data_IF_257860288991
#
_entry.id   IF_257860288991
#
_cell.length_a   1.000
_cell.length_b   1.000
_cell.length_c   1.000
_cell.angle_alpha   90.00
_cell.angle_beta   90.00
_cell.angle_gamma   90.00
#
_symmetry.space_group_name_H-M   'P 1'
#
loop_
_entity.id
_entity.type
_entity.pdbx_description
1 polymer ?
#
# COMPACT_ATOMS: atom_id res chain seq x y z
N UNK A 1 33.00 3.91 -17.44
CA UNK A 1 33.09 4.26 -16.14
C UNK A 1 32.58 5.58 -16.32
N UNK A 2 30.90 5.32 -14.94
CA UNK A 2 30.31 6.52 -14.23
C UNK A 2 30.26 6.60 -12.67
N UNK A 3 31.25 6.95 -12.18
CA UNK A 3 30.92 7.22 -10.70
C UNK A 3 29.70 7.56 -9.64
N UNK A 4 28.92 6.67 -8.78
CA UNK A 4 28.06 7.82 -8.12
C UNK A 4 28.24 9.02 -7.40
N UNK A 5 27.58 10.24 -7.38
CA UNK A 5 27.56 11.08 -6.71
C UNK A 5 26.82 10.84 -5.59
N UNK A 6 27.82 10.59 -4.44
CA UNK A 6 26.99 10.47 -3.12
C UNK A 6 26.88 12.52 -2.84
N UNK A 7 25.05 11.98 -2.36
CA UNK A 7 24.78 13.68 -1.49
C UNK A 7 24.83 13.22 -0.19
N UNK A 8 26.10 13.93 0.28
CA UNK A 8 26.16 14.60 1.82
C UNK A 8 25.15 15.21 2.72
N UNK A 9 23.87 14.72 3.10
CA UNK A 9 23.48 15.78 3.61
C UNK A 9 23.74 15.93 5.37
N UNK A 10 24.82 16.83 5.41
CA UNK A 10 25.26 17.41 6.51
C UNK A 10 24.05 17.88 7.07
N UNK A 11 23.48 17.62 7.92
CA UNK A 11 22.86 18.67 8.97
C UNK A 11 23.66 18.54 10.44
N UNK A 12 23.99 19.49 10.69
CA UNK A 12 24.43 19.02 12.64
C UNK A 12 23.35 19.77 13.46
N UNK A 13 23.13 19.62 14.23
CA UNK A 13 22.75 19.75 15.61
C UNK A 13 21.17 19.58 15.81
N UNK A 14 21.09 18.72 16.84
CA UNK A 14 19.87 18.75 18.00
C UNK A 14 20.63 17.63 18.46
N UNK A 15 22.10 18.37 19.37
CA UNK A 15 22.45 18.15 20.79
C UNK A 15 21.22 18.54 21.60
N UNK A 16 20.13 17.71 22.39
CA UNK A 16 19.77 18.17 23.82
C UNK A 16 18.24 16.42 23.53
N UNK A 17 18.52 15.82 23.76
CA UNK A 17 17.64 14.71 24.97
C UNK A 17 17.85 14.19 25.48
N UNK A 18 18.72 14.86 26.88
CA UNK A 18 19.39 13.71 27.33
C UNK A 18 19.08 14.32 29.08
N UNK A 19 18.23 15.68 29.27
CA UNK A 19 18.20 16.68 30.24
C UNK A 19 17.02 15.91 31.22
N UNK A 20 16.45 15.12 31.01
CA UNK A 20 15.68 14.64 31.74
C UNK A 20 16.29 13.08 32.82
N UNK A 21 17.00 12.00 31.97
CA UNK A 21 17.73 11.21 32.94
C UNK A 21 18.36 11.53 33.36
N UNK A 22 19.51 12.53 33.07
CA UNK A 22 20.80 13.28 34.01
C UNK A 22 19.86 14.19 34.87
N UNK A 23 19.00 14.97 35.37
CA UNK A 23 18.71 15.47 36.43
C UNK A 23 18.04 14.69 37.08
N UNK A 24 17.80 13.83 37.35
CA UNK A 24 17.10 12.67 37.79
C UNK A 24 17.91 11.95 38.71
N UNK A 25 19.10 11.34 37.61
CA UNK A 25 20.50 10.82 38.28
C UNK A 25 21.01 11.26 39.38
N UNK A 26 20.96 12.82 38.74
CA UNK A 26 21.50 14.01 39.70
C UNK A 26 20.85 14.71 40.99
N UNK A 27 19.27 14.35 41.24
CA UNK A 27 18.75 14.59 42.59
C UNK A 27 18.86 13.35 43.00
N UNK A 28 18.77 11.95 42.58
CA UNK A 28 19.61 10.98 43.70
C UNK A 28 20.45 11.22 44.06
N UNK A 29 22.00 11.33 43.62
CA UNK A 29 23.16 11.75 44.21
C UNK A 29 23.31 12.63 44.80
N UNK A 30 22.94 13.25 44.43
CA UNK A 30 21.88 14.79 46.02
C UNK A 30 21.71 13.98 46.81
N UNK A 31 20.27 13.72 46.80
CA UNK A 31 20.01 12.59 48.21
C UNK A 31 20.90 11.65 48.96
N UNK A 32 21.78 11.04 48.50
CA UNK A 32 22.92 10.16 49.42
C UNK A 32 23.53 11.28 49.58
N UNK A 33 24.41 12.13 49.20
CA UNK A 33 25.43 13.06 49.55
C UNK A 33 24.47 13.56 51.19
N UNK A 34 23.31 14.13 50.74
CA UNK A 34 22.46 15.15 51.82
C UNK A 34 22.25 13.97 52.55
N UNK A 35 21.72 12.78 52.59
CA UNK A 35 21.95 11.63 53.59
C UNK A 35 23.21 11.28 54.31
N UNK A 36 24.00 10.89 53.81
CA UNK A 36 25.33 10.79 54.52
C UNK A 36 26.05 11.93 55.14
N UNK A 37 26.15 13.08 54.37
CA UNK A 37 26.21 14.55 55.47
C UNK A 37 24.99 14.41 56.71
N UNK A 38 23.78 14.52 56.62
CA UNK A 38 23.08 14.20 57.67
C UNK A 38 23.86 12.93 58.74
N UNK A 39 23.60 11.63 58.48
CA UNK A 39 23.95 10.56 59.48
C UNK A 39 25.74 11.34 59.98
N UNK A 40 26.30 11.91 59.42
CA UNK A 40 27.85 12.13 59.97
C UNK A 40 27.77 13.55 60.77
N UNK A 41 26.60 14.58 60.67
CA UNK A 41 26.76 15.60 61.35
C UNK A 41 25.23 15.32 62.57
N UNK A 42 24.02 14.89 62.50
CA UNK A 42 22.78 14.76 63.49
C UNK A 42 22.70 13.93 64.64
N UNK A 43 22.36 14.67 65.70
CA UNK A 43 22.24 14.38 67.58
C UNK A 43 21.44 13.17 66.77
N UNK A 44 21.96 11.82 67.65
CA UNK A 44 21.05 10.35 67.88
C UNK A 44 19.86 10.54 68.62
N UNK A 45 19.62 11.65 69.44
CA UNK A 45 18.68 11.47 69.97
C UNK A 45 17.30 12.38 69.48
N UNK A 46 17.54 13.52 68.03
CA UNK A 46 16.33 13.87 67.46
C UNK A 46 16.71 13.51 66.17
N UNK A 47 16.31 13.16 64.92
CA UNK A 47 16.43 12.85 63.91
C UNK A 47 15.19 13.73 63.26
N UNK A 48 15.51 14.79 62.25
CA UNK A 48 14.65 15.13 62.05
C UNK A 48 14.85 14.82 60.26
N UNK A 49 13.34 14.12 60.27
CA UNK A 49 12.86 13.02 58.94
C UNK A 49 12.75 13.82 57.99
N UNK A 50 13.19 13.23 57.40
CA UNK A 50 13.02 14.20 55.57
C UNK A 50 12.61 13.50 54.64
N UNK A 51 11.31 12.98 55.72
CA UNK A 51 10.08 12.29 54.41
C UNK A 51 9.48 12.85 53.50
N UNK A 52 9.93 14.18 53.32
CA UNK A 52 9.09 14.47 51.88
C UNK A 52 10.33 14.67 51.00
N UNK A 53 11.57 14.72 51.23
CA UNK A 53 12.34 14.18 49.53
C UNK A 53 12.28 12.90 49.28
N UNK A 54 11.98 11.90 50.41
CA UNK A 54 12.46 10.69 50.08
C UNK A 54 11.01 10.17 49.32
N UNK A 55 9.22 10.56 49.58
CA UNK A 55 8.27 11.15 48.96
C UNK A 55 8.59 11.49 47.70
N UNK A 56 9.57 12.61 47.27
CA UNK A 56 9.44 13.50 45.93
C UNK A 56 10.59 12.22 45.19
N UNK A 57 11.35 11.87 45.93
CA UNK A 57 12.29 11.03 44.90
C UNK A 57 11.42 9.65 44.29
N UNK A 58 10.65 8.94 45.58
CA UNK A 58 9.38 8.25 44.94
C UNK A 58 8.66 8.17 43.99
N UNK A 59 8.53 9.72 44.01
CA UNK A 59 7.62 10.12 42.99
C UNK A 59 8.24 10.10 41.59
N UNK A 60 9.61 10.72 41.63
CA UNK A 60 10.26 10.56 40.00
C UNK A 60 10.90 9.19 39.85
N UNK A 61 11.25 8.57 40.68
CA UNK A 61 11.37 7.15 40.22
C UNK A 61 10.24 6.17 39.56
N UNK A 62 8.94 6.47 40.16
CA UNK A 62 7.56 6.24 39.41
C UNK A 62 7.39 7.11 38.41
N UNK A 63 7.54 8.37 38.25
CA UNK A 63 7.28 8.74 36.90
C UNK A 63 8.72 8.33 35.83
N UNK A 64 9.91 8.15 35.71
CA UNK A 64 11.23 7.34 35.06
C UNK A 64 10.58 5.96 34.93
N UNK A 65 10.13 5.46 35.82
CA UNK A 65 9.13 4.24 35.29
C UNK A 65 8.86 3.97 33.91
N UNK A 66 7.52 5.24 34.31
CA UNK A 66 6.45 4.99 33.29
C UNK A 66 7.21 5.95 32.41
N UNK A 67 8.33 6.30 31.81
CA UNK A 67 8.95 7.01 31.12
C UNK A 67 9.51 6.00 30.10
N UNK A 68 10.04 4.86 31.25
CA UNK A 68 10.68 3.80 30.44
C UNK A 68 9.60 2.27 29.86
N UNK A 69 8.49 2.48 30.52
CA UNK A 69 7.65 1.40 30.18
C UNK A 69 6.88 2.53 28.62
N UNK A 70 7.09 3.85 28.36
CA UNK A 70 6.23 4.22 27.49
C UNK A 70 7.48 4.18 26.17
N UNK A 71 8.77 3.97 26.79
CA UNK A 71 9.94 3.87 25.50
C UNK A 71 9.93 2.57 24.85
N UNK A 72 9.37 1.37 25.79
CA UNK A 72 9.61 0.17 25.03
C UNK A 72 8.31 -0.06 24.56
N UNK A 73 6.98 0.94 24.94
CA UNK A 73 6.25 0.36 23.94
C UNK A 73 6.39 0.79 22.25
N UNK A 74 6.77 2.45 22.11
CA UNK A 74 7.48 2.85 21.38
C UNK A 74 8.40 1.71 20.41
N UNK A 75 9.07 1.34 21.07
CA UNK A 75 9.88 0.27 20.42
C UNK A 75 9.42 -0.78 20.19
N UNK A 76 8.50 -1.51 20.82
CA UNK A 76 7.65 -2.45 20.58
C UNK A 76 6.81 -2.52 19.36
N UNK A 77 6.34 -1.24 19.14
CA UNK A 77 5.56 -0.41 17.90
C UNK A 77 6.34 -0.71 16.80
N UNK A 78 7.80 -0.14 16.47
CA UNK A 78 8.55 -0.16 15.93
C UNK A 78 9.27 -1.56 15.41
N UNK A 79 9.33 -2.74 16.46
CA UNK A 79 9.73 -3.60 15.81
C UNK A 79 8.42 -4.09 15.27
N UNK A 80 6.85 -3.85 15.54
CA UNK A 80 5.93 -4.65 14.69
C UNK A 80 6.11 -4.26 13.64
N UNK A 81 6.16 -3.07 13.16
CA UNK A 81 6.21 -2.00 12.35
C UNK A 81 7.25 -2.50 11.18
N UNK A 82 8.54 -3.43 11.84
CA UNK A 82 9.83 -4.07 11.43
C UNK A 82 9.06 -5.53 10.54
N UNK A 83 8.23 -6.15 11.32
CA UNK A 83 8.18 -7.51 11.26
C UNK A 83 6.39 -7.28 9.56
N UNK A 84 5.77 -6.22 9.90
CA UNK A 84 4.64 -5.85 8.86
C UNK A 84 5.73 -5.81 7.27
N UNK A 85 7.12 -4.66 8.14
CA UNK A 85 7.47 -4.46 6.75
C UNK A 85 8.41 -5.76 5.98
N UNK A 86 8.92 -6.52 6.55
CA UNK A 86 9.35 -8.00 6.14
C UNK A 86 8.49 -8.86 4.92
N UNK A 87 7.13 -8.65 5.60
CA UNK A 87 5.82 -9.58 4.87
C UNK A 87 5.65 -8.51 4.08
N UNK A 88 5.61 -7.13 3.95
CA UNK A 88 5.15 -6.71 3.12
C UNK A 88 5.64 -6.86 1.61
N UNK A 89 7.41 -6.63 1.69
CA UNK A 89 8.47 -7.20 0.51
C UNK A 89 7.63 -8.15 -0.34
N UNK A 90 7.12 -9.12 -0.13
CA UNK A 90 6.32 -10.13 -0.82
C UNK A 90 4.95 -10.08 -2.39
N UNK A 91 4.55 -8.65 -1.75
CA UNK A 91 3.98 -8.03 -2.38
C UNK A 91 4.35 -7.19 -3.29
N UNK A 92 5.59 -6.76 -3.22
CA UNK A 92 6.50 -6.16 -4.80
C UNK A 92 5.71 -6.94 -5.90
N UNK A 93 5.72 -6.32 -6.53
CA UNK A 93 5.06 -7.04 -8.30
C UNK A 93 3.86 -7.90 -7.88
N UNK A 94 3.36 -8.38 -7.44
CA UNK A 94 1.89 -8.73 -7.13
C UNK A 94 0.41 -7.75 -7.11
N UNK A 95 -0.33 -8.29 -8.17
CA UNK A 95 -1.43 -7.20 -8.10
C UNK A 95 -2.33 -7.17 -6.59
N UNK A 96 -2.78 -6.04 -6.56
CA UNK A 96 -3.71 -5.43 -5.08
C UNK A 96 -4.62 -5.45 -5.53
N UNK A 97 -5.72 -5.18 -4.89
CA UNK A 97 -7.12 -4.48 -4.45
C UNK A 97 -7.06 -3.82 -3.41
N UNK A 98 -7.12 -2.57 -2.99
CA UNK A 98 -7.30 -1.71 -2.16
C UNK A 98 -7.85 -0.18 -2.01
N UNK A 99 -8.54 0.02 -0.71
CA UNK A 99 -9.45 1.21 -0.82
C UNK A 99 -8.39 2.44 -1.42
N UNK A 100 -9.53 3.41 -2.41
CA UNK A 100 -8.64 4.31 -3.30
C UNK A 100 -9.39 4.25 -4.96
N UNK A 101 -8.91 4.85 -5.32
CA UNK A 101 -9.44 5.63 -7.25
C UNK A 101 -8.81 5.92 -8.65
N UNK A 102 -7.98 4.86 -8.41
CA UNK A 102 -7.05 5.01 -9.12
C UNK A 102 -6.92 3.48 -9.94
N UNK A 103 -6.66 4.23 -11.43
CA UNK A 103 -6.05 2.78 -12.20
C UNK A 103 -5.21 3.08 -13.35
N UNK A 104 -4.43 1.72 -13.71
CA UNK A 104 -3.80 1.82 -14.70
C UNK A 104 -4.17 1.67 -16.07
N UNK A 105 -3.77 2.12 -17.13
CA UNK A 105 -4.14 2.18 -18.40
C UNK A 105 -2.68 1.62 -18.96
N UNK A 106 -3.29 0.67 -19.56
CA UNK A 106 -1.60 0.27 -20.41
C UNK A 106 -1.74 0.34 -22.18
N UNK A 107 -2.78 0.59 -22.46
CA UNK A 107 -3.20 0.69 -23.70
C UNK A 107 -3.36 -0.61 -24.50
N UNK A 108 -3.80 -1.64 -23.39
CA UNK A 108 -4.19 -3.11 -23.97
C UNK A 108 -5.33 -3.70 -23.24
N UNK A 109 -5.02 -3.08 -21.81
CA UNK A 109 -5.87 -3.90 -20.93
C UNK A 109 -6.77 -2.79 -20.33
N UNK A 110 -8.08 -3.22 -20.84
CA UNK A 110 -9.14 -2.27 -20.24
C UNK A 110 -9.48 -2.78 -18.64
N UNK A 111 -9.22 -1.62 -17.95
CA UNK A 111 -9.22 -1.79 -16.52
C UNK A 111 -10.73 -1.58 -15.90
N UNK A 112 -10.75 -2.34 -15.06
CA UNK A 112 -11.94 -2.24 -14.13
C UNK A 112 -11.87 -0.89 -12.76
N UNK A 113 -12.61 -0.37 -12.85
CA UNK A 113 -13.21 0.67 -11.90
C UNK A 113 -14.49 0.27 -10.74
N UNK A 114 -13.58 -0.51 -9.76
CA UNK A 114 -14.09 -1.31 -9.31
C UNK A 114 -14.53 0.30 -8.06
N UNK A 115 -16.11 -0.43 -7.36
CA UNK A 115 -17.25 0.73 -6.30
C UNK A 115 -17.76 -0.40 -5.36
N UNK A 116 -18.30 -0.37 -4.27
CA UNK A 116 -19.37 -0.56 -3.71
C UNK A 116 -20.20 0.41 -3.34
N UNK A 117 -21.64 0.28 -3.90
CA UNK A 117 -22.58 0.74 -3.17
C UNK A 117 -23.23 0.65 -2.06
N UNK A 118 -23.66 1.22 -0.94
CA UNK A 118 -23.95 1.38 0.34
C UNK A 118 -25.67 1.09 0.23
N UNK A 119 -26.27 1.15 -0.52
CA UNK A 119 -27.84 1.27 -0.85
C UNK A 119 -28.12 0.84 -2.45
N UNK A 120 -29.25 0.96 -2.70
CA UNK A 120 -29.72 1.03 -3.96
C UNK A 120 -29.60 2.55 -5.24
N UNK A 121 -29.19 2.72 -6.19
CA UNK A 121 -29.08 3.86 -7.02
C UNK A 121 -29.65 4.01 -8.33
N UNK A 122 -30.95 4.93 -8.38
CA UNK A 122 -31.39 5.25 -9.78
C UNK A 122 -30.38 5.02 -10.34
N UNK A 123 -29.86 6.25 -10.07
CA UNK A 123 -28.62 6.97 -11.19
C UNK A 123 -26.96 7.00 -10.70
N UNK A 124 -25.94 5.93 -11.14
CA UNK A 124 -24.42 6.02 -11.34
C UNK A 124 -23.69 6.85 -12.17
N UNK A 125 -23.11 7.85 -12.32
CA UNK A 125 -22.46 8.32 -13.00
C UNK A 125 -20.84 8.00 -12.43
N UNK A 126 -20.28 7.64 -13.08
CA UNK A 126 -18.58 7.45 -13.37
C UNK A 126 -17.86 8.52 -13.81
N UNK A 127 -17.25 9.42 -13.24
CA UNK A 127 -16.56 10.50 -14.05
C UNK A 127 -14.71 9.86 -13.65
N UNK A 128 -14.07 9.96 -14.47
CA UNK A 128 -12.39 9.77 -15.17
C UNK A 128 -11.67 10.86 -15.09
N UNK A 129 -10.91 10.70 -14.66
CA UNK A 129 -10.07 11.98 -14.60
C UNK A 129 -8.54 11.56 -15.05
N UNK A 130 -7.55 12.49 -15.40
CA UNK A 130 -6.29 12.46 -15.62
C UNK A 130 -5.03 12.62 -14.26
N UNK A 131 -4.04 13.13 -14.39
CA UNK A 131 -2.86 13.45 -13.48
C UNK A 131 -3.24 14.34 -13.12
N UNK A 132 -3.66 15.32 -13.73
CA UNK A 132 -4.04 17.22 -13.92
C UNK A 132 -5.03 17.28 -13.10
N UNK A 133 -5.90 16.50 -13.02
CA UNK A 133 -7.50 16.42 -12.59
C UNK A 133 -8.31 16.81 -13.45
N UNK A 134 -8.11 16.93 -14.46
CA UNK A 134 -8.77 17.04 -16.17
C UNK A 134 -9.47 15.94 -16.18
N UNK A 135 -10.99 15.96 -16.38
CA UNK A 135 -11.74 15.07 -16.77
C UNK A 135 -11.78 14.57 -18.16
N UNK A 136 -11.48 13.56 -18.28
CA UNK A 136 -11.07 12.66 -19.72
C UNK A 136 -12.83 11.92 -20.10
N UNK A 137 -13.71 11.74 -19.08
CA UNK A 137 -14.33 10.45 -19.59
C UNK A 137 -15.44 10.71 -18.69
N UNK A 138 -17.08 10.75 -18.40
CA UNK A 138 -17.74 10.53 -18.27
C UNK A 138 -18.60 9.22 -18.64
N UNK A 139 -19.19 8.39 -17.64
CA UNK A 139 -19.60 7.05 -18.26
C UNK A 139 -21.07 7.16 -17.05
N UNK A 140 -22.03 6.91 -17.65
CA UNK A 140 -23.28 6.90 -17.38
C UNK A 140 -24.02 5.37 -17.35
N UNK A 141 -23.43 4.65 -16.05
CA UNK A 141 -23.79 3.39 -15.27
C UNK A 141 -25.53 3.01 -15.69
N UNK A 142 -26.08 3.84 -15.33
CA UNK A 142 -27.41 3.65 -14.57
C UNK A 142 -27.44 3.35 -13.55
N UNK A 143 -28.58 2.83 -13.27
CA UNK A 143 -29.62 1.41 -12.21
C UNK A 143 -28.25 0.92 -11.68
N UNK A 144 -27.81 0.75 -10.53
CA UNK A 144 -27.51 -0.50 -9.91
C UNK A 144 -27.94 -0.35 -8.48
N UNK A 145 -27.64 -1.93 -8.09
CA UNK A 145 -28.37 -2.23 -6.94
C UNK A 145 -26.89 -2.33 -5.49
N UNK A 146 -27.28 -2.23 -4.23
CA UNK A 146 -26.37 -2.17 -3.53
C UNK A 146 -25.69 -3.54 -3.46
N UNK A 147 -24.41 -2.99 -2.92
CA UNK A 147 -23.08 -4.10 -3.31
C UNK A 147 -21.96 -4.19 -4.11
N UNK A 148 -20.94 -4.27 -4.52
CA UNK A 148 -20.15 -4.54 -5.42
C UNK A 148 -19.91 -4.28 -6.67
N UNK A 149 -20.08 -3.25 -7.45
CA UNK A 149 -19.91 -3.03 -9.16
C UNK A 149 -19.05 -2.96 -9.52
N UNK A 150 -18.30 -2.86 -10.89
CA UNK A 150 -17.33 -2.83 -11.45
C UNK A 150 -18.04 -2.23 -12.91
N UNK A 151 -16.35 -1.31 -13.67
CA UNK A 151 -17.01 -0.53 -14.87
C UNK A 151 -16.23 -1.04 -15.64
N UNK A 152 -15.75 -1.59 -16.97
CA UNK A 152 -14.31 -1.82 -18.00
C UNK A 152 -14.56 0.00 -18.20
N UNK A 153 -13.53 0.01 -18.49
CA UNK A 153 -12.87 2.00 -19.13
C UNK A 153 -12.50 1.21 -20.22
N UNK A 154 -12.87 2.34 -20.96
CA UNK A 154 -12.26 1.56 -22.51
C UNK A 154 -10.79 2.44 -23.38
N UNK A 155 -10.48 3.33 -22.06
CA UNK A 155 -9.13 4.28 -22.27
C UNK A 155 -9.66 5.36 -23.67
N UNK A 156 -10.98 5.34 -23.81
CA UNK A 156 -11.20 6.67 -24.27
C UNK A 156 -11.86 7.99 -23.49
N UNK A 157 -11.87 9.17 -24.41
CA UNK A 157 -12.34 10.03 -23.93
C UNK A 157 -14.21 10.70 -24.01
N UNK A 158 -14.36 11.62 -23.75
CA UNK A 158 -15.93 11.44 -24.19
C UNK A 158 -15.87 11.82 -25.51
N UNK A 159 -14.86 12.09 -26.27
CA UNK A 159 -15.03 12.11 -27.51
C UNK A 159 -14.85 10.98 -28.77
N UNK A 160 -14.33 9.94 -27.96
CA UNK A 160 -13.94 8.75 -28.58
C UNK A 160 -12.75 8.13 -28.66
N UNK A 161 -11.81 9.73 -28.77
CA UNK A 161 -10.65 9.77 -28.51
C UNK A 161 -9.69 8.66 -28.05
N UNK A 162 -8.72 7.78 -28.10
CA UNK A 162 -7.91 7.26 -27.52
C UNK A 162 -7.29 8.02 -26.32
N UNK A 163 -6.83 7.65 -25.09
CA UNK A 163 -6.44 8.76 -24.52
C UNK A 163 -4.31 7.77 -23.94
N UNK A 164 -3.58 8.65 -24.16
CA UNK A 164 -2.32 8.23 -23.99
C UNK A 164 -2.21 6.75 -22.85
N UNK A 165 -1.36 5.86 -22.33
CA UNK A 165 -0.70 5.43 -21.42
C UNK A 165 -0.78 6.11 -20.04
N UNK A 166 -1.36 5.81 -18.83
CA UNK A 166 -1.06 6.60 -17.49
C UNK A 166 -2.01 5.91 -16.44
N UNK A 167 -1.78 6.71 -14.87
CA UNK A 167 -2.53 6.53 -14.43
C UNK A 167 -4.11 7.39 -14.17
N UNK A 168 -5.23 7.36 -14.25
CA UNK A 168 -6.29 7.85 -14.03
C UNK A 168 -6.56 7.68 -12.96
N UNK A 169 -7.73 8.64 -12.08
CA UNK A 169 -8.43 8.72 -11.09
C UNK A 169 -9.89 8.50 -11.52
N UNK A 170 -10.63 7.94 -10.92
CA UNK A 170 -11.80 7.81 -11.20
C UNK A 170 -12.85 8.40 -9.79
N UNK A 171 -14.31 8.68 -9.80
CA UNK A 171 -15.19 9.26 -8.73
C UNK A 171 -16.39 8.59 -9.59
N UNK A 172 -17.19 8.34 -8.27
CA UNK A 172 -18.40 7.73 -8.40
C UNK A 172 -19.78 8.76 -7.81
N UNK A 173 -20.56 8.98 -8.68
CA UNK A 173 -21.82 10.06 -8.24
C UNK A 173 -22.61 8.88 -8.29
N UNK A 174 -23.61 8.43 -7.19
CA UNK A 174 -24.99 7.88 -7.00
C UNK A 174 -26.01 8.42 -6.36
N UNK A 175 -27.09 8.31 -7.01
CA UNK A 175 -28.20 8.96 -6.09
C UNK A 175 -29.37 8.05 -6.30
N UNK A 176 -29.96 7.76 -5.36
CA UNK A 176 -31.90 6.49 -5.27
C UNK A 176 -32.89 7.17 -5.81
N UNK A 177 -33.68 7.00 -6.39
CA UNK A 177 -35.10 7.31 -6.94
C UNK A 177 -35.55 8.21 -6.39
N UNK A 178 -35.12 8.68 -5.46
CA UNK A 178 -36.06 10.01 -4.63
C UNK A 178 -34.27 11.47 -5.10
N UNK A 179 -33.70 10.76 -5.17
CA UNK A 179 -32.79 12.05 -6.06
C UNK A 179 -31.75 12.06 -4.37
N UNK A 180 -31.37 11.27 -3.04
CA UNK A 180 -30.85 11.55 -2.36
C UNK A 180 -29.73 10.91 -2.31
N UNK A 181 -28.40 11.33 -2.41
CA UNK A 181 -26.94 10.75 -2.65
C UNK A 181 -26.64 9.27 -1.73
N UNK A 182 -26.29 8.00 -2.45
CA UNK A 182 -25.80 7.07 -2.21
C UNK A 182 -24.31 7.37 -2.14
N UNK A 183 -23.95 6.65 -1.01
CA UNK A 183 -22.51 6.89 -0.60
C UNK A 183 -21.70 5.40 -1.51
N UNK A 184 -21.09 5.62 -2.36
CA UNK A 184 -19.83 4.78 -3.14
C UNK A 184 -18.05 4.57 -2.31
N UNK A 185 -17.99 3.48 -2.21
CA UNK A 185 -16.44 3.38 -1.84
C UNK A 185 -15.94 2.38 -2.81
N UNK A 186 -15.12 3.45 -3.54
CA UNK A 186 -14.34 3.19 -4.87
C UNK A 186 -12.74 2.01 -4.16
N UNK A 187 -12.29 1.05 -5.19
CA UNK A 187 -11.19 0.48 -4.73
C UNK A 187 -10.39 0.35 -5.46
N UNK A 188 -9.06 0.78 -5.92
CA UNK A 188 -8.30 0.82 -6.51
C UNK A 188 -7.19 -0.59 -6.99
N UNK A 189 -7.15 -0.59 -8.49
CA UNK A 189 -6.37 -1.89 -8.52
C UNK A 189 -5.05 -1.55 -9.24
N UNK A 190 -4.31 -2.57 -9.20
CA UNK A 190 -2.58 -2.77 -9.76
C UNK A 190 -1.62 -3.02 -8.75
N UNK A 191 -0.40 -3.32 -9.87
CA UNK A 191 0.66 -3.61 -9.58
C UNK A 191 1.20 -2.83 -8.15
N UNK A 192 2.11 -3.74 -7.33
CA UNK A 192 2.69 -3.22 -6.20
C UNK A 192 4.30 -2.91 -6.53
N UNK A 193 4.56 -1.22 -6.82
CA UNK A 193 6.00 -1.04 -7.51
C UNK A 193 7.10 -0.68 -6.56
N UNK A 194 6.60 -0.75 -5.17
CA UNK A 194 7.62 -0.22 -4.28
C UNK A 194 6.93 -0.11 -2.85
N UNK A 195 7.72 0.02 -2.00
CA UNK A 195 7.08 0.11 -0.53
C UNK A 195 8.07 1.29 0.04
N UNK A 196 7.22 2.40 0.83
CA UNK A 196 7.40 3.20 1.40
C UNK A 196 7.26 2.92 2.86
N UNK A 197 7.81 3.86 4.13
CA UNK A 197 7.96 3.68 5.19
C UNK A 197 7.81 5.39 5.83
N UNK A 198 6.50 5.44 6.39
CA UNK A 198 6.82 6.92 6.77
C UNK A 198 6.23 6.81 8.13
N UNK A 199 6.35 7.74 9.31
CA UNK A 199 6.17 7.60 10.72
C UNK A 199 5.67 6.28 11.57
N UNK A 200 6.14 5.00 11.29
CA UNK A 200 6.22 3.74 11.47
C UNK A 200 4.89 2.90 10.95
N UNK A 201 3.92 3.31 9.83
CA UNK A 201 3.10 2.78 8.93
C UNK A 201 3.76 2.47 7.65
N UNK A 202 3.58 1.52 7.03
CA UNK A 202 3.94 0.79 5.96
C UNK A 202 3.02 1.46 4.96
N UNK A 203 3.38 1.99 3.72
CA UNK A 203 2.40 1.81 2.55
C UNK A 203 3.66 1.12 1.28
N UNK A 204 2.11 0.76 0.14
CA UNK A 204 2.70 -0.03 -0.86
C UNK A 204 1.74 1.12 -1.84
N UNK A 205 3.30 1.54 -2.65
CA UNK A 205 3.27 2.04 -3.79
C UNK A 205 2.65 1.06 -4.98
N UNK A 206 1.24 1.54 -5.72
CA UNK A 206 0.29 1.16 -6.68
C UNK A 206 0.33 2.14 -7.47
N UNK A 207 0.40 2.68 -8.73
CA UNK A 207 -0.26 3.68 -9.78
C UNK A 207 0.85 4.90 -9.10
N UNK A 208 1.48 4.98 -8.61
CA UNK A 208 2.15 6.48 -7.86
C UNK A 208 1.20 6.87 -6.44
N UNK A 209 0.55 5.84 -6.24
CA UNK A 209 -0.11 6.78 -4.50
C UNK A 209 0.19 5.28 -3.81
N UNK A 210 0.60 6.36 -2.38
CA UNK A 210 1.04 5.22 -1.34
C UNK A 210 -0.50 5.12 -0.69
N UNK A 211 -0.36 3.56 -0.49
CA UNK A 211 -1.56 2.28 0.03
C UNK A 211 -1.14 1.97 1.11
N UNK A 212 -1.91 2.55 2.80
CA UNK A 212 -1.77 1.81 3.66
C UNK A 212 -2.07 0.10 3.48
N UNK A 213 -0.64 -0.82 3.89
CA UNK A 213 -0.93 -1.82 4.09
C UNK A 213 -2.22 -2.39 4.57
N UNK A 214 -2.82 -2.04 5.64
CA UNK A 214 -3.88 -1.77 6.35
C UNK A 214 -5.40 -1.87 5.45
N UNK A 215 -5.48 -1.17 4.62
CA UNK A 215 -6.04 -0.49 3.29
C UNK A 215 -6.53 -1.40 2.35
N UNK A 216 -5.31 -2.76 2.04
CA UNK A 216 -5.20 -3.81 0.87
C UNK A 216 -5.99 -4.82 1.65
N UNK A 217 -7.12 -5.17 0.34
CA UNK A 217 -8.43 -5.83 0.76
C UNK A 217 -8.02 -7.28 -0.17
N UNK A 218 -7.21 -7.19 -0.95
CA UNK A 218 -6.35 -8.71 -1.84
C UNK A 218 -5.43 -8.59 -2.36
N UNK A 219 -4.54 -9.21 -2.45
CA UNK A 219 -3.23 -9.54 -3.08
C UNK A 219 -3.58 -11.06 -3.84
N UNK A 220 -3.35 -10.76 -5.31
CA UNK A 220 -3.04 -11.80 -5.99
C UNK A 220 -1.48 -11.88 -6.54
N UNK A 221 -1.80 -13.44 -7.58
CA UNK A 221 0.12 -13.41 -7.94
C UNK A 221 -0.65 -12.34 -9.63
N UNK A 222 0.78 -12.04 -10.41
CA UNK A 222 0.16 -11.37 -10.88
C UNK A 222 -0.24 -11.70 -12.36
N UNK A 223 -1.31 -12.01 -13.17
CA UNK A 223 -1.92 -12.41 -14.09
C UNK A 223 -0.52 -12.98 -14.81
N UNK A 224 -0.62 -14.76 -15.29
CA UNK A 224 0.46 -15.12 -15.88
C UNK A 224 0.35 -14.40 -17.10
N UNK A 225 1.81 -13.74 -17.64
CA UNK A 225 1.88 -13.65 -19.13
C UNK A 225 2.18 -14.68 -19.94
N UNK A 226 1.16 -15.32 -20.79
CA UNK A 226 1.23 -16.14 -21.71
C UNK A 226 1.54 -15.63 -22.65
N UNK A 227 3.09 -15.48 -22.88
CA UNK A 227 4.27 -15.38 -23.65
C UNK A 227 4.00 -16.96 -24.63
N UNK A 228 2.92 -16.70 -25.40
CA UNK A 228 3.36 -17.82 -26.76
C UNK A 228 4.51 -17.54 -27.16
N UNK A 229 5.54 -18.66 -26.41
CA UNK A 229 5.99 -19.00 -27.34
C UNK A 229 5.92 -19.27 -29.02
N UNK A 230 6.04 -18.57 -29.78
CA UNK A 230 5.82 -19.22 -31.20
C UNK A 230 7.42 -20.39 -31.30
N UNK A 231 6.88 -21.54 -31.36
CA UNK A 231 8.24 -22.69 -31.63
C UNK A 231 7.82 -22.37 -32.83
N UNK A 232 8.83 -21.78 -33.34
CA UNK A 232 9.63 -21.90 -34.71
C UNK A 232 9.29 -23.63 -34.92
N UNK A 233 8.37 -23.83 -35.92
CA UNK A 233 7.98 -25.80 -35.88
C UNK A 233 8.86 -25.46 -37.47
N UNK A 234 9.89 -26.30 -37.14
CA UNK A 234 11.02 -26.15 -38.69
C UNK A 234 10.00 -27.21 -39.82
N UNK A 235 10.76 -26.22 -40.64
CA UNK A 235 10.15 -26.52 -41.81
C UNK A 235 10.16 -27.83 -42.53
N UNK A 236 10.66 -28.54 -41.32
CA UNK A 236 10.82 -30.05 -42.52
C UNK A 236 10.08 -30.88 -42.21
N UNK A 237 9.00 -31.06 -41.59
CA UNK A 237 7.77 -31.92 -41.33
C UNK A 237 6.83 -31.55 -41.73
N UNK A 238 6.37 -30.67 -42.83
CA UNK A 238 5.45 -30.19 -43.48
C UNK A 238 5.15 -30.80 -44.82
N UNK A 239 6.24 -31.35 -45.42
CA UNK A 239 6.39 -31.66 -46.75
C UNK A 239 5.85 -33.14 -46.99
N UNK A 240 6.16 -34.03 -45.47
CA UNK A 240 6.31 -35.29 -45.73
C UNK A 240 4.61 -35.65 -45.15
N UNK A 241 4.02 -34.57 -44.54
CA UNK A 241 2.62 -34.95 -44.68
C UNK A 241 1.66 -34.37 -45.74
N UNK A 242 2.54 -33.43 -46.57
CA UNK A 242 1.22 -33.28 -47.80
C UNK A 242 1.29 -34.59 -48.46
N UNK A 243 2.44 -34.49 -48.69
CA UNK A 243 3.01 -36.20 -49.74
C UNK A 243 2.07 -37.14 -49.74
N UNK A 244 2.16 -37.19 -48.27
CA UNK A 244 1.26 -38.90 -48.00
C UNK A 244 -0.26 -38.67 -47.95
N UNK A 245 -1.02 -37.29 -48.40
CA UNK A 245 -2.51 -37.18 -48.25
C UNK A 245 -2.29 -36.86 -49.71
N UNK A 246 -1.77 -36.60 -50.97
CA UNK A 246 -1.80 -36.44 -51.85
C UNK A 246 -2.12 -38.28 -53.21
N UNK A 247 -0.79 -38.74 -52.15
CA UNK A 247 -0.57 -40.13 -52.48
C UNK A 247 -1.99 -41.23 -52.77
N UNK A 248 -2.77 -40.85 -51.78
CA UNK A 248 -4.21 -41.93 -51.34
C UNK A 248 -5.21 -41.60 -52.62
N UNK A 249 -5.08 -40.11 -52.65
CA UNK A 249 -6.43 -39.85 -53.81
C UNK A 249 -6.25 -40.48 -55.25
N UNK A 250 -5.88 -41.06 -55.85
CA UNK A 250 -5.54 -41.46 -57.32
C UNK A 250 -5.42 -42.98 -57.30
N UNK A 251 -6.29 -43.53 -56.72
CA UNK A 251 -6.64 -44.95 -57.40
C UNK A 251 -8.07 -45.64 -57.23
N UNK A 252 -9.03 -44.63 -57.45
CA UNK A 252 -10.81 -45.33 -58.11
C UNK A 252 -10.86 -44.78 -58.91
N UNK A 253 -10.41 -45.93 -60.30
CA UNK A 253 -10.79 -45.90 -61.82
C UNK A 253 -12.23 -46.14 -61.47
N UNK A 254 -12.89 -45.57 -62.60
CA UNK A 254 -14.39 -46.62 -63.04
C UNK A 254 -14.54 -47.66 -63.28
N UNK A 255 -15.63 -48.25 -63.75
CA UNK A 255 -15.82 -48.65 -64.94
C UNK A 255 -17.24 -48.53 -65.47
N UNK A 256 -17.39 -48.57 -66.86
CA UNK A 256 -18.46 -48.40 -67.63
C UNK A 256 -19.28 -49.79 -67.88
N UNK A 257 -20.67 -49.73 -68.77
CA UNK A 257 -21.46 -50.86 -69.56
C UNK A 257 -22.11 -51.67 -68.35
N UNK A 258 -23.51 -51.98 -69.08
CA UNK A 258 -23.81 -52.37 -70.48
C UNK A 258 -25.08 -51.49 -69.75
#
# INVERSE_FOLDING_TARGET
MIEPVVNTLSTANTTQSSNATDKASEIANTFYKLLTTQIQYQDPLNPIENTEFTSQLAQLSSVEQLQGVNKNLTYLQLYMASINNSQALSFIGKEIKATGNTVYWDESNSPNLNYTLNGEASRVIVNVFDQNNTLVRTIHAGQQSKGDQSIVWDGRDNKGNAVGKGIYKFEVLATNTEGNPVSATTMLSGRVEGLTFENGVTYVMVNGQKVAIGDIISIAAPPETTTQTTQQQDTGDIITKTIKTLGKAALIAAPIVL
#
